data_IF_685640974916
#
_entry.id   IF_685640974916
#
_cell.length_a   1.000
_cell.length_b   1.000
_cell.length_c   1.000
_cell.angle_alpha   90.00
_cell.angle_beta   90.00
_cell.angle_gamma   90.00
#
_symmetry.space_group_name_H-M   'P 1'
#
loop_
_entity.id
_entity.type
_entity.pdbx_description
1 polymer ?
#
# COMPACT_ATOMS: atom_id res chain seq x y z
N UNK A 1 -25.47 -10.76 69.79
CA UNK A 1 -26.13 -11.07 68.32
C UNK A 1 -25.02 -12.42 68.51
N UNK A 2 -25.49 -13.03 67.50
CA UNK A 2 -24.60 -14.09 66.77
C UNK A 2 -23.00 -14.31 65.83
N UNK A 3 -22.26 -14.98 66.60
CA UNK A 3 -21.14 -15.31 65.83
C UNK A 3 -20.32 -15.10 64.68
N UNK A 4 -18.84 -14.86 65.04
CA UNK A 4 -17.67 -15.71 65.06
C UNK A 4 -16.70 -15.89 64.34
N UNK A 5 -15.59 -15.83 64.94
CA UNK A 5 -14.45 -16.99 64.50
C UNK A 5 -12.78 -16.42 63.16
N UNK A 6 -11.97 -16.45 62.89
CA UNK A 6 -10.63 -16.24 63.10
C UNK A 6 -11.16 -17.38 61.49
N UNK A 7 -9.65 -17.09 60.53
CA UNK A 7 -8.38 -17.77 59.68
C UNK A 7 -8.39 -17.43 58.93
N UNK A 8 -7.05 -16.95 58.85
CA UNK A 8 -5.77 -17.05 58.20
C UNK A 8 -5.33 -18.13 56.75
N UNK A 9 -4.93 -17.51 55.84
CA UNK A 9 -4.01 -18.00 55.05
C UNK A 9 -3.14 -17.43 54.02
N UNK A 10 -1.95 -17.61 53.55
CA UNK A 10 -0.89 -18.16 53.40
C UNK A 10 -0.50 -17.54 51.92
N UNK A 11 0.58 -16.55 52.28
CA UNK A 11 1.75 -16.70 51.90
C UNK A 11 2.09 -16.39 50.11
N UNK A 12 3.48 -16.24 49.90
CA UNK A 12 3.31 -15.47 48.89
C UNK A 12 4.50 -15.94 47.86
N UNK A 13 4.83 -15.77 46.79
CA UNK A 13 5.65 -16.00 45.61
C UNK A 13 5.25 -15.83 44.20
N UNK A 14 5.87 -14.80 43.77
CA UNK A 14 6.37 -14.97 41.93
C UNK A 14 6.93 -14.17 41.59
N UNK A 15 8.53 -13.96 42.15
CA UNK A 15 9.80 -13.70 41.27
C UNK A 15 9.75 -14.37 40.12
N UNK A 16 10.19 -13.83 38.85
CA UNK A 16 11.18 -13.87 38.21
C UNK A 16 11.00 -13.34 37.06
N UNK A 17 12.46 -12.20 37.25
CA UNK A 17 12.66 -11.41 36.09
C UNK A 17 13.13 -12.29 34.33
N UNK A 18 13.06 -11.46 33.53
CA UNK A 18 14.19 -11.48 32.74
C UNK A 18 13.74 -10.53 31.37
N UNK A 19 13.93 -9.62 30.98
CA UNK A 19 15.13 -9.25 30.24
C UNK A 19 15.62 -9.22 29.04
N UNK A 20 15.57 -8.22 28.67
CA UNK A 20 15.67 -7.76 27.00
C UNK A 20 15.45 -6.31 26.79
N UNK A 21 15.99 -5.87 26.80
CA UNK A 21 15.52 -4.13 25.76
C UNK A 21 15.85 -3.98 24.39
N UNK A 22 15.35 -3.65 23.98
CA UNK A 22 15.52 -2.85 22.85
C UNK A 22 15.29 -1.42 22.33
N UNK A 23 16.06 -0.97 22.67
CA UNK A 23 16.72 0.42 22.26
C UNK A 23 15.39 1.74 21.48
N UNK A 24 15.61 2.96 22.03
CA UNK A 24 15.26 3.75 21.67
C UNK A 24 14.48 3.87 19.90
N UNK A 25 13.49 4.07 19.56
CA UNK A 25 13.17 4.28 17.77
C UNK A 25 13.92 5.22 17.81
N UNK A 26 14.77 4.64 16.49
CA UNK A 26 15.49 6.14 16.01
C UNK A 26 13.84 6.43 14.98
N UNK A 27 13.39 7.67 15.24
CA UNK A 27 13.10 8.58 14.62
C UNK A 27 14.23 8.82 13.42
N UNK A 28 13.54 8.02 12.45
CA UNK A 28 14.36 8.35 10.62
C UNK A 28 13.38 9.53 10.33
N UNK A 29 14.13 11.00 10.55
CA UNK A 29 13.61 11.89 9.67
C UNK A 29 14.40 11.93 8.23
N UNK A 30 12.88 11.08 7.44
CA UNK A 30 12.80 11.26 6.15
C UNK A 30 12.91 13.13 5.37
N UNK A 31 13.80 13.28 4.65
CA UNK A 31 13.70 14.67 4.21
C UNK A 31 12.84 15.47 3.36
N UNK A 32 12.74 17.12 2.95
CA UNK A 32 12.06 17.68 3.11
C UNK A 32 10.79 18.07 2.32
N UNK A 33 10.35 16.48 2.01
CA UNK A 33 9.01 16.40 0.97
C UNK A 33 8.11 15.24 1.32
N UNK A 34 7.30 15.69 3.05
CA UNK A 34 6.68 14.60 3.33
C UNK A 34 4.94 15.64 2.44
N UNK A 35 4.50 14.97 1.29
CA UNK A 35 3.36 14.73 0.54
C UNK A 35 2.31 14.49 1.28
N UNK A 36 1.70 15.08 3.44
CA UNK A 36 0.72 14.68 3.19
C UNK A 36 -0.67 14.70 2.71
N UNK A 37 -0.57 13.89 2.03
CA UNK A 37 -2.43 13.52 1.28
C UNK A 37 -3.01 13.14 2.42
N UNK A 38 -4.13 13.67 2.86
CA UNK A 38 -5.44 13.95 3.37
C UNK A 38 -6.15 13.51 2.40
N UNK A 39 -6.53 12.53 1.99
CA UNK A 39 -7.51 12.13 1.26
C UNK A 39 -8.48 11.66 3.21
N UNK A 40 -9.13 12.77 3.03
CA UNK A 40 -10.24 12.45 3.58
C UNK A 40 -11.69 11.88 3.57
N UNK A 41 -10.97 10.48 3.99
CA UNK A 41 -12.19 9.80 4.02
C UNK A 41 -12.54 9.04 5.34
N UNK A 42 -13.80 9.79 5.79
CA UNK A 42 -13.95 9.08 7.12
C UNK A 42 -14.00 8.06 7.33
N UNK A 43 -13.28 7.66 8.42
CA UNK A 43 -12.67 6.79 9.06
C UNK A 43 -12.36 6.84 10.15
N UNK A 44 -12.85 7.08 11.60
CA UNK A 44 -12.29 7.18 12.68
C UNK A 44 -12.69 5.51 12.71
N UNK A 45 -11.20 5.28 13.64
CA UNK A 45 -11.16 3.44 14.79
C UNK A 45 -11.92 3.45 15.48
N UNK A 46 -12.10 2.04 15.36
CA UNK A 46 -12.61 1.61 16.42
C UNK A 46 -12.38 -0.44 15.70
N UNK A 47 -11.91 -1.19 16.77
CA UNK A 47 -11.68 -2.09 16.83
C UNK A 47 -13.11 -3.14 16.42
N UNK A 48 -13.30 -4.08 15.40
CA UNK A 48 -14.01 -5.14 15.28
C UNK A 48 -13.26 -5.30 14.08
N UNK A 49 -12.71 -6.77 13.85
CA UNK A 49 -12.00 -7.00 12.53
C UNK A 49 -11.86 -6.82 11.14
N UNK A 50 -11.20 -5.83 10.84
CA UNK A 50 -11.26 -5.78 8.91
C UNK A 50 -11.04 -6.71 8.79
N UNK A 51 -11.85 -7.61 7.54
CA UNK A 51 -11.43 -9.17 7.00
C UNK A 51 -10.16 -8.25 6.25
N UNK A 52 -9.16 -8.97 6.35
CA UNK A 52 -7.60 -8.30 5.76
C UNK A 52 -8.28 -8.53 4.02
N UNK A 53 -8.03 -7.24 3.39
CA UNK A 53 -8.17 -7.43 1.34
C UNK A 53 -7.99 -8.87 1.04
N UNK A 54 -6.31 -9.14 1.82
CA UNK A 54 -5.60 -10.24 1.39
C UNK A 54 -5.27 -11.43 2.66
N UNK A 55 -5.19 -12.39 2.49
CA UNK A 55 -4.81 -12.85 3.03
C UNK A 55 -3.95 -13.73 3.32
N UNK A 56 -2.90 -14.28 4.51
CA UNK A 56 -1.76 -15.15 4.04
C UNK A 56 -0.35 -14.49 3.57
N UNK A 57 -0.31 -15.04 2.18
CA UNK A 57 0.06 -14.60 1.01
C UNK A 57 0.08 -14.13 -0.22
N UNK A 58 -1.06 -13.55 -0.32
CA UNK A 58 -2.05 -13.62 -1.19
C UNK A 58 -1.73 -12.19 -2.26
N UNK A 59 -1.55 -11.72 -1.38
CA UNK A 59 -0.67 -10.14 -1.30
C UNK A 59 0.56 -10.11 -2.25
N UNK A 60 1.23 -11.17 -2.00
CA UNK A 60 3.05 -11.41 -1.99
C UNK A 60 2.80 -11.96 -3.60
N UNK A 61 1.23 -12.87 -3.97
CA UNK A 61 1.69 -13.44 -5.00
C UNK A 61 0.92 -12.21 -5.76
N UNK A 62 0.13 -11.29 -5.75
CA UNK A 62 -0.58 -10.26 -6.64
C UNK A 62 0.66 -9.22 -6.93
N UNK A 63 1.49 -9.09 -5.88
CA UNK A 63 2.57 -8.07 -6.30
C UNK A 63 3.91 -8.43 -6.99
N UNK A 64 4.16 -10.25 -6.91
CA UNK A 64 4.96 -10.69 -8.00
C UNK A 64 4.13 -11.22 -9.38
N UNK A 65 2.90 -11.24 -9.71
CA UNK A 65 2.50 -11.12 -10.71
C UNK A 65 2.37 -10.07 -11.43
N UNK A 66 2.63 -8.51 -10.90
CA UNK A 66 2.82 -7.22 -11.07
C UNK A 66 3.81 -6.97 -11.75
N UNK A 67 5.34 -7.48 -10.77
CA UNK A 67 6.46 -7.50 -11.50
C UNK A 67 6.62 -8.07 -12.66
N UNK A 68 6.10 -9.50 -13.05
CA UNK A 68 5.85 -10.09 -13.80
C UNK A 68 5.33 -9.69 -15.17
N UNK A 69 4.18 -8.77 -15.24
CA UNK A 69 3.58 -8.14 -16.07
C UNK A 69 4.91 -7.28 -16.60
N UNK A 70 5.52 -6.48 -15.53
CA UNK A 70 6.43 -5.18 -15.84
C UNK A 70 7.22 -5.09 -15.06
N UNK A 71 8.62 -4.81 -15.30
CA UNK A 71 9.49 -4.26 -13.88
C UNK A 71 8.84 -2.53 -13.22
N UNK A 72 8.43 -2.45 -12.16
CA UNK A 72 7.97 -2.05 -11.21
C UNK A 72 8.72 -1.07 -10.20
N UNK A 73 8.21 0.19 -10.04
CA UNK A 73 8.46 0.58 -8.32
C UNK A 73 8.16 -0.11 -7.68
N UNK A 74 8.00 0.12 -5.93
CA UNK A 74 6.88 -0.27 -4.87
C UNK A 74 6.11 0.85 -5.17
N UNK A 75 5.89 1.64 -5.05
CA UNK A 75 4.56 2.75 -5.15
C UNK A 75 3.64 2.93 -6.71
N UNK A 76 4.09 2.19 -7.66
CA UNK A 76 3.88 1.61 -8.94
C UNK A 76 2.76 0.32 -8.77
N UNK A 77 3.44 -0.34 -7.99
CA UNK A 77 2.54 -1.67 -7.89
C UNK A 77 0.95 -1.20 -6.92
N UNK A 78 1.53 -0.33 -5.43
CA UNK A 78 0.51 0.12 -4.63
C UNK A 78 -0.85 0.69 -5.88
N UNK A 79 -0.34 1.76 -6.07
CA UNK A 79 -1.24 2.45 -7.52
C UNK A 79 -1.71 1.41 -8.69
N UNK A 80 -1.49 0.09 -9.06
CA UNK A 80 -1.86 -0.71 -9.79
C UNK A 80 -2.96 -1.68 -9.61
N UNK A 81 -2.37 -1.87 -7.81
CA UNK A 81 -3.71 -2.89 -7.15
C UNK A 81 -5.06 -1.65 -6.89
N UNK A 82 -4.45 -0.27 -6.70
CA UNK A 82 -5.53 0.55 -6.29
C UNK A 82 -6.28 0.65 -8.05
N UNK A 83 -6.08 0.77 -9.19
CA UNK A 83 -6.28 0.95 -10.53
C UNK A 83 -7.22 -0.08 -10.53
N UNK A 84 -6.52 -1.49 -10.61
CA UNK A 84 -7.23 -2.71 -10.61
C UNK A 84 -8.60 -2.92 -9.92
N UNK A 85 -8.75 -2.58 -8.77
CA UNK A 85 -9.60 -2.54 -7.93
C UNK A 85 -11.11 -1.22 -8.26
N UNK A 86 -10.30 -0.48 -9.03
CA UNK A 86 -11.09 0.98 -9.27
C UNK A 86 -11.14 2.06 -8.40
N UNK A 87 -10.20 1.88 -7.25
CA UNK A 87 -9.59 2.58 -6.34
C UNK A 87 -10.47 2.18 -4.88
N UNK A 88 -11.08 0.93 -5.13
CA UNK A 88 -11.73 0.32 -3.94
C UNK A 88 -11.05 -0.05 -2.65
N UNK A 89 -9.58 -0.20 -3.34
CA UNK A 89 -8.56 -0.72 -2.42
C UNK A 89 -7.16 -0.36 -2.77
N UNK A 90 -6.30 0.39 -2.20
CA UNK A 90 -4.78 0.73 -2.08
C UNK A 90 -4.36 0.15 -0.67
N UNK A 91 -3.23 -0.46 -1.15
CA UNK A 91 -2.35 -1.25 -0.42
C UNK A 91 -1.50 0.00 0.25
N UNK A 92 -1.01 -0.07 1.43
CA UNK A 92 -0.06 0.61 2.40
C UNK A 92 1.43 0.55 2.52
N UNK A 93 1.83 2.04 2.13
CA UNK A 93 3.19 1.24 1.89
C UNK A 93 4.27 0.56 2.97
N UNK A 94 3.38 0.81 4.28
CA UNK A 94 3.89 -0.41 5.01
C UNK A 94 3.48 -1.67 5.14
N UNK A 95 2.57 -1.52 4.36
CA UNK A 95 2.70 -3.78 3.88
C UNK A 95 3.40 -3.62 2.16
N UNK A 96 3.59 -3.03 1.81
CA UNK A 96 4.52 -3.44 0.43
C UNK A 96 5.30 -3.24 0.52
N UNK A 97 5.91 -2.55 0.87
CA UNK A 97 7.63 -2.82 0.81
C UNK A 97 8.09 -3.65 1.85
N UNK A 98 7.57 -3.79 3.08
CA UNK A 98 7.99 -5.10 3.65
C UNK A 98 7.76 -6.48 2.65
N UNK A 99 6.54 -6.83 2.31
CA UNK A 99 6.52 -7.78 1.39
C UNK A 99 7.42 -7.83 -0.30
N UNK A 100 8.13 -6.55 -0.65
CA UNK A 100 9.01 -6.48 -1.52
C UNK A 100 10.20 -6.91 -1.13
N UNK A 101 10.64 -6.76 -0.09
CA UNK A 101 11.65 -7.36 0.99
C UNK A 101 12.41 -9.18 1.53
N UNK A 102 10.69 -9.25 1.54
CA UNK A 102 10.36 -10.65 1.30
C UNK A 102 10.22 -11.62 0.53
N UNK A 103 10.15 -10.71 -0.73
CA UNK A 103 10.46 -11.40 -2.09
C UNK A 103 11.41 -11.35 -2.39
N UNK A 104 12.24 -10.45 -2.37
CA UNK A 104 13.50 -10.47 -2.86
C UNK A 104 14.55 -11.16 -1.98
N UNK A 105 14.15 -10.90 -0.26
CA UNK A 105 14.85 -12.50 0.42
C UNK A 105 14.98 -13.26 -0.18
N UNK A 106 13.84 -14.01 -0.48
CA UNK A 106 13.23 -14.91 -1.86
C UNK A 106 13.77 -15.93 -2.62
N UNK A 107 14.85 -14.44 -3.69
CA UNK A 107 15.35 -14.28 -4.50
C UNK A 107 14.44 -14.92 -5.90
N UNK A 108 13.08 -14.59 -5.38
CA UNK A 108 12.07 -14.22 -6.17
C UNK A 108 11.85 -12.65 -7.58
N UNK A 109 12.24 -12.10 -6.52
CA UNK A 109 12.31 -10.50 -7.35
C UNK A 109 13.55 -10.05 -7.46
N UNK A 110 14.44 -9.19 -8.13
CA UNK A 110 15.64 -8.53 -8.34
C UNK A 110 15.18 -7.15 -7.95
N UNK A 111 16.41 -6.22 -7.10
CA UNK A 111 16.43 -5.34 -7.65
C UNK A 111 17.08 -4.62 -9.11
N UNK A 112 16.79 -3.78 -10.20
CA UNK A 112 17.16 -3.20 -10.76
C UNK A 112 17.57 -1.95 -10.39
N UNK A 113 18.79 -1.46 -10.78
CA UNK A 113 19.17 -0.17 -10.93
C UNK A 113 18.17 0.77 -12.27
N UNK A 114 17.30 1.73 -11.86
CA UNK A 114 17.26 2.66 -12.74
C UNK A 114 17.63 3.86 -13.12
N UNK A 115 17.76 4.77 -13.82
CA UNK A 115 18.09 5.97 -14.03
C UNK A 115 17.66 6.47 -13.08
N UNK A 116 16.35 6.66 -12.50
CA UNK A 116 15.46 7.46 -11.63
C UNK A 116 16.69 6.99 -10.07
N UNK A 117 16.51 7.94 -9.22
CA UNK A 117 16.94 7.61 -7.93
C UNK A 117 16.37 6.24 -6.81
N UNK A 118 15.60 5.96 -7.43
CA UNK A 118 14.32 4.98 -7.07
C UNK A 118 14.66 3.07 -7.21
N UNK A 119 14.24 2.51 -6.60
CA UNK A 119 14.56 0.91 -7.25
C UNK A 119 13.88 0.63 -7.92
N UNK A 120 14.05 0.18 -9.03
CA UNK A 120 12.58 -1.14 -10.00
C UNK A 120 12.73 -2.54 -9.77
N UNK A 121 12.02 -3.24 -9.29
CA UNK A 121 12.03 -4.35 -9.08
C UNK A 121 11.58 -5.47 -10.35
N UNK A 122 12.57 -6.64 -10.93
CA UNK A 122 12.40 -7.07 -11.12
C UNK A 122 11.71 -8.39 -11.17
N UNK A 123 11.15 -9.05 -11.84
CA UNK A 123 10.91 -11.05 -11.86
C UNK A 123 12.53 -11.81 -11.68
N UNK A 124 12.51 -12.67 -10.98
CA UNK A 124 13.67 -13.76 -11.87
C UNK A 124 13.04 -14.82 -11.97
N UNK A 125 13.67 -16.09 -12.52
CA UNK A 125 13.43 -16.97 -13.10
C UNK A 125 12.59 -17.93 -11.65
N UNK A 126 13.32 -17.70 -10.90
CA UNK A 126 12.76 -18.48 -9.43
C UNK A 126 11.15 -18.04 -9.35
N UNK A 127 10.88 -17.01 -9.40
CA UNK A 127 9.53 -15.98 -9.26
C UNK A 127 8.90 -16.38 -10.94
N UNK A 128 9.39 -15.97 -11.24
CA UNK A 128 8.43 -16.86 -12.67
C UNK A 128 8.11 -18.41 -12.82
N UNK A 129 8.52 -19.35 -11.98
CA UNK A 129 8.32 -20.73 -12.08
C UNK A 129 7.80 -20.75 -10.41
N UNK A 130 8.00 -20.00 -9.56
CA UNK A 130 7.11 -19.78 -8.52
C UNK A 130 5.23 -19.16 -8.40
N UNK A 131 5.40 -18.34 -9.91
CA UNK A 131 3.86 -18.45 -10.18
C UNK A 131 3.43 -19.33 -10.79
N UNK A 132 4.43 -20.07 -11.95
CA UNK A 132 4.00 -21.20 -12.77
C UNK A 132 2.94 -22.41 -11.54
N UNK A 133 3.59 -22.75 -10.31
CA UNK A 133 3.17 -23.62 -9.66
C UNK A 133 1.78 -23.65 -8.96
N UNK A 134 1.16 -21.93 -9.09
CA UNK A 134 0.58 -21.27 -8.37
C UNK A 134 -0.71 -20.88 -8.91
N UNK A 135 -0.34 -20.90 -10.97
CA UNK A 135 -1.00 -20.36 -11.52
C UNK A 135 -2.29 -20.07 -11.04
N UNK A 136 -2.94 -21.09 -10.59
CA UNK A 136 -5.05 -20.94 -10.87
C UNK A 136 -5.13 -19.99 -9.46
N UNK A 137 -3.76 -20.24 -8.46
CA UNK A 137 -4.33 -18.98 -7.03
C UNK A 137 -3.89 -17.59 -7.85
N UNK A 138 -3.21 -17.24 -8.51
CA UNK A 138 -2.90 -16.03 -8.67
C UNK A 138 -4.12 -15.34 -9.63
N UNK A 139 -4.02 -16.56 -10.86
CA UNK A 139 -5.60 -16.19 -11.90
C UNK A 139 -6.49 -15.75 -10.90
N UNK A 140 -7.09 -16.49 -10.18
CA UNK A 140 -8.41 -16.30 -9.26
C UNK A 140 -8.10 -15.36 -7.97
N UNK A 141 -7.07 -14.60 -7.79
CA UNK A 141 -6.69 -13.32 -6.99
C UNK A 141 -6.83 -12.30 -8.00
N UNK A 142 -6.46 -12.16 -9.48
CA UNK A 142 -6.47 -11.49 -10.27
C UNK A 142 -7.62 -11.18 -11.03
N UNK A 143 -8.45 -12.61 -10.67
CA UNK A 143 -9.79 -11.93 -10.82
C UNK A 143 -10.67 -11.59 -10.39
N UNK A 144 -10.58 -11.55 -8.74
CA UNK A 144 -11.20 -11.23 -7.97
C UNK A 144 -10.75 -9.59 -8.06
N UNK A 145 -10.10 -9.05 -8.04
CA UNK A 145 -9.22 -7.60 -7.79
C UNK A 145 -10.10 -7.24 -9.55
N UNK A 146 -10.25 -8.05 -10.44
CA UNK A 146 -11.12 -7.28 -11.66
C UNK A 146 -12.37 -6.91 -11.50
N UNK A 147 -12.70 -8.10 -10.57
CA UNK A 147 -14.22 -7.99 -10.18
C UNK A 147 -14.67 -7.37 -9.38
N UNK A 148 -13.76 -6.84 -8.29
CA UNK A 148 -14.38 -5.38 -7.43
C UNK A 148 -13.97 -3.94 -8.00
N UNK A 149 -12.99 -3.81 -8.96
CA UNK A 149 -13.12 -2.43 -9.75
C UNK A 149 -14.19 -2.22 -10.73
N UNK A 150 -14.88 -3.80 -11.42
CA UNK A 150 -15.96 -3.51 -12.29
C UNK A 150 -17.03 -3.53 -11.45
N UNK A 151 -17.63 -4.25 -10.34
CA UNK A 151 -18.37 -3.48 -9.71
C UNK A 151 -18.78 -2.26 -9.01
N UNK A 152 -17.60 -1.66 -8.98
CA UNK A 152 -16.91 -0.23 -8.45
C UNK A 152 -17.21 0.93 -9.70
N UNK A 153 -17.22 0.38 -10.84
CA UNK A 153 -17.02 1.31 -12.09
C UNK A 153 -18.72 1.44 -12.32
N UNK A 154 -19.25 0.60 -12.24
CA UNK A 154 -21.28 0.14 -12.30
C UNK A 154 -21.93 1.70 -11.45
N UNK A 155 -21.11 1.50 -10.29
CA UNK A 155 -21.78 2.63 -9.50
C UNK A 155 -21.03 4.02 -9.33
N UNK A 156 -21.94 5.19 -9.78
CA UNK A 156 -21.96 6.50 -10.00
C UNK A 156 -20.69 7.33 -10.06
N UNK A 157 -19.30 7.15 -9.66
CA UNK A 157 -18.26 7.53 -9.91
C UNK A 157 -17.25 7.43 -11.26
N UNK A 158 -17.93 7.35 -12.33
CA UNK A 158 -17.10 6.80 -13.26
C UNK A 158 -17.12 7.48 -14.49
N UNK A 159 -17.27 8.68 -14.50
CA UNK A 159 -16.96 9.58 -15.36
C UNK A 159 -15.71 10.75 -14.81
N UNK A 160 -16.03 11.07 -13.46
CA UNK A 160 -14.80 11.76 -12.98
C UNK A 160 -13.86 10.90 -12.55
N UNK A 161 -13.92 9.85 -12.06
CA UNK A 161 -12.36 8.58 -12.30
C UNK A 161 -11.81 8.63 -13.33
N UNK A 162 -12.71 8.36 -14.43
CA UNK A 162 -11.74 8.25 -15.79
C UNK A 162 -11.06 9.59 -15.82
N UNK A 163 -11.88 10.40 -15.52
CA UNK A 163 -11.43 11.81 -16.10
C UNK A 163 -9.85 12.18 -15.22
N UNK A 164 -9.78 11.69 -13.59
CA UNK A 164 -9.04 11.96 -12.72
C UNK A 164 -7.94 10.95 -13.44
N UNK A 165 -8.24 9.60 -13.85
CA UNK A 165 -7.79 8.70 -14.43
C UNK A 165 -6.52 9.25 -15.51
N UNK A 166 -6.95 9.93 -16.33
CA UNK A 166 -6.42 10.48 -17.72
C UNK A 166 -5.61 11.91 -17.07
N UNK A 167 -6.28 12.72 -16.66
CA UNK A 167 -5.03 13.65 -16.08
C UNK A 167 -3.57 13.11 -15.71
N UNK A 168 -3.71 12.18 -14.69
CA UNK A 168 -3.12 10.99 -13.51
C UNK A 168 -1.59 10.63 -14.64
N UNK A 169 -1.98 10.18 -16.06
CA UNK A 169 -1.44 9.58 -16.97
C UNK A 169 -0.53 10.99 -17.81
N UNK A 170 -1.26 11.64 -18.16
CA UNK A 170 -0.65 13.02 -18.53
C UNK A 170 0.41 14.08 -17.57
N UNK A 171 -0.06 13.83 -16.56
CA UNK A 171 0.52 14.16 -15.59
C UNK A 171 1.94 13.28 -15.47
N UNK A 172 2.40 11.95 -15.31
CA UNK A 172 3.18 11.40 -15.06
C UNK A 172 4.18 11.69 -16.71
N UNK A 173 3.55 11.18 -17.71
CA UNK A 173 4.25 11.63 -18.47
C UNK A 173 4.80 13.13 -18.38
N UNK A 174 4.56 13.86 -18.37
CA UNK A 174 5.48 15.41 -18.42
C UNK A 174 6.17 15.75 -17.56
N UNK A 175 5.97 14.88 -16.14
CA UNK A 175 6.79 14.96 -15.31
C UNK A 175 7.76 14.16 -14.73
N UNK A 176 7.90 13.03 -15.33
CA UNK A 176 8.68 11.48 -15.66
C UNK A 176 9.90 11.64 -16.32
N UNK A 177 9.81 12.67 -17.17
CA UNK A 177 10.69 12.56 -18.91
C UNK A 177 12.08 13.35 -18.38
N UNK A 178 12.54 13.88 -17.10
CA UNK A 178 13.71 14.90 -16.93
C UNK A 178 13.66 15.58 -16.05
N UNK A 179 14.67 16.98 -15.90
CA UNK A 179 14.46 17.82 -15.36
C UNK A 179 13.18 18.88 -15.59
N UNK A 180 11.97 18.87 -14.31
CA UNK A 180 11.13 19.73 -14.93
C UNK A 180 11.00 20.98 -14.08
N UNK A 181 10.99 22.06 -15.03
CA UNK A 181 11.10 23.66 -14.39
C UNK A 181 9.82 23.81 -13.56
N UNK A 182 10.91 24.59 -12.45
CA UNK A 182 9.72 25.02 -11.33
C UNK A 182 8.46 25.97 -12.08
N UNK A 183 9.01 26.50 -12.76
CA UNK A 183 7.27 27.40 -13.76
C UNK A 183 7.07 26.04 -14.34
N UNK A 184 7.17 24.66 -14.40
CA UNK A 184 5.89 24.11 -15.47
C UNK A 184 5.41 23.22 -14.08
N UNK A 185 5.85 23.15 -13.14
CA UNK A 185 5.25 22.85 -12.10
C UNK A 185 4.16 23.45 -11.21
N UNK A 186 4.76 24.83 -11.22
CA UNK A 186 3.74 25.81 -11.04
C UNK A 186 2.56 26.42 -11.85
N UNK A 187 2.77 26.23 -13.22
CA UNK A 187 1.66 25.81 -14.12
C UNK A 187 0.99 24.59 -14.22
N UNK A 188 1.54 23.78 -13.75
CA UNK A 188 0.36 22.50 -13.53
C UNK A 188 -0.48 22.65 -12.37
N UNK A 189 0.09 23.22 -11.37
CA UNK A 189 -0.28 23.47 -10.06
C UNK A 189 -1.88 24.46 -10.50
N UNK A 190 -1.64 26.07 -10.99
CA UNK A 190 -2.53 26.77 -11.01
C UNK A 190 -3.71 25.97 -11.82
N UNK A 191 -3.39 24.83 -12.66
CA UNK A 191 -4.42 24.69 -13.63
C UNK A 191 -5.35 23.76 -12.96
N UNK A 192 -4.56 22.66 -12.13
CA UNK A 192 -5.32 22.21 -10.99
C UNK A 192 -5.96 23.01 -10.15
N UNK A 193 -5.77 24.00 -9.52
CA UNK A 193 -6.24 24.86 -9.06
C UNK A 193 -7.68 25.92 -9.26
N UNK A 194 -7.61 26.20 -10.68
CA UNK A 194 -8.58 26.32 -11.24
C UNK A 194 -9.32 25.48 -11.78
N UNK A 195 -9.40 24.33 -12.06
CA UNK A 195 -10.12 22.92 -12.09
C UNK A 195 -11.32 23.15 -10.89
N UNK A 196 -10.25 22.93 -9.74
CA UNK A 196 -11.17 22.98 -8.49
C UNK A 196 -11.88 24.05 -8.34
N UNK A 197 -11.46 25.06 -8.23
CA UNK A 197 -12.39 26.80 -7.71
C UNK A 197 -13.45 26.68 -8.52
N UNK A 198 -13.72 25.99 -10.37
CA UNK A 198 -14.49 26.14 -11.02
C UNK A 198 -15.77 24.96 -10.72
N UNK A 199 -15.32 23.37 -10.07
CA UNK A 199 -16.03 22.52 -9.72
C UNK A 199 -16.60 23.16 -8.49
N UNK A 200 -16.12 23.70 -7.38
CA UNK A 200 -16.94 24.49 -6.14
C UNK A 200 -17.82 25.33 -6.37
N UNK A 201 -17.98 25.94 -7.66
CA UNK A 201 -19.20 26.83 -7.97
C UNK A 201 -20.15 26.35 -8.69
N UNK A 202 -20.51 24.65 -8.99
CA UNK A 202 -21.53 23.97 -9.51
C UNK A 202 -22.43 23.99 -8.33
#
# INVERSE_FOLDING_TARGET
MFRGTHHRGCGPRGEMRFGGGFGPRGRRQWGPFTVEWDVSGEGMGGGRGRRRMFQGDELRLVLLKLIEEAPRHGYELIREIEERTGGAYAPSPGVVYPTLTMLADMELIAEQASDDAKKIFAITTAGQAHLTEREEEVEALMERLAQIGTMRSRSHGSPVRRAMGNLRQVLQHRLGDGEVSQETLHAVADLIDEAARKIERL
#
